data_IF_640037408350
#
_entry.id   IF_640037408350
#
_cell.length_a   1.000
_cell.length_b   1.000
_cell.length_c   1.000
_cell.angle_alpha   90.00
_cell.angle_beta   90.00
_cell.angle_gamma   90.00
#
_symmetry.space_group_name_H-M   'P 1'
#
loop_
_entity.id
_entity.type
_entity.pdbx_description
1 polymer ?
#
# COMPACT_ATOMS: atom_id res chain seq x y z
N UNK A 1 -57.45 -59.78 -82.42
CA UNK A 1 -57.21 -60.37 -81.13
C UNK A 1 -55.78 -59.56 -80.76
N UNK A 2 -55.78 -58.68 -79.92
CA UNK A 2 -54.26 -58.03 -79.22
C UNK A 2 -53.73 -59.05 -78.72
N UNK A 3 -52.39 -59.53 -78.73
CA UNK A 3 -51.56 -59.99 -77.47
C UNK A 3 -50.71 -58.94 -76.80
N UNK A 4 -50.76 -58.82 -75.63
CA UNK A 4 -50.46 -57.90 -74.75
C UNK A 4 -48.82 -58.57 -73.76
N UNK A 5 -47.85 -57.70 -73.80
CA UNK A 5 -46.81 -58.20 -72.94
C UNK A 5 -47.13 -58.83 -71.63
N UNK A 6 -46.90 -59.54 -70.91
CA UNK A 6 -47.04 -59.79 -69.78
C UNK A 6 -46.63 -58.96 -68.24
N UNK A 7 -47.53 -58.93 -67.20
CA UNK A 7 -47.43 -57.54 -66.54
C UNK A 7 -46.29 -57.46 -65.36
N UNK A 8 -45.44 -58.12 -65.79
CA UNK A 8 -43.70 -58.60 -65.53
C UNK A 8 -42.94 -57.92 -66.46
N UNK A 9 -43.29 -57.35 -67.17
CA UNK A 9 -42.54 -56.38 -68.49
C UNK A 9 -42.08 -55.43 -68.22
N UNK A 10 -40.89 -55.10 -68.09
CA UNK A 10 -40.46 -53.25 -67.76
C UNK A 10 -40.57 -52.96 -69.13
N UNK A 11 -41.74 -51.76 -69.33
CA UNK A 11 -41.91 -50.97 -70.37
C UNK A 11 -41.09 -49.39 -70.73
N UNK A 12 -40.74 -48.86 -69.10
CA UNK A 12 -40.10 -47.82 -68.61
C UNK A 12 -39.12 -48.09 -67.91
N UNK A 13 -37.97 -48.01 -67.96
CA UNK A 13 -36.82 -48.43 -66.77
C UNK A 13 -36.64 -46.99 -66.14
N UNK A 14 -36.02 -47.10 -64.83
CA UNK A 14 -36.25 -46.06 -63.97
C UNK A 14 -34.87 -45.45 -64.41
N UNK A 15 -35.10 -43.73 -64.23
CA UNK A 15 -34.15 -43.07 -64.50
C UNK A 15 -33.31 -42.53 -63.55
N UNK A 16 -32.85 -43.16 -62.55
CA UNK A 16 -32.03 -43.09 -61.11
C UNK A 16 -33.00 -43.28 -60.14
N UNK A 17 -32.50 -43.05 -58.76
CA UNK A 17 -33.26 -43.50 -57.65
C UNK A 17 -34.13 -43.08 -57.42
N UNK A 18 -35.00 -41.71 -57.41
CA UNK A 18 -36.44 -41.48 -57.15
C UNK A 18 -37.16 -42.11 -58.32
N UNK A 19 -36.93 -42.12 -59.10
CA UNK A 19 -37.97 -43.13 -60.65
C UNK A 19 -38.41 -44.33 -60.26
N UNK A 20 -39.68 -44.87 -60.24
CA UNK A 20 -40.19 -45.84 -60.05
C UNK A 20 -39.62 -46.99 -61.73
N UNK A 21 -39.94 -48.37 -61.72
CA UNK A 21 -40.02 -49.15 -63.11
C UNK A 21 -41.13 -49.29 -63.26
N UNK A 22 -41.94 -48.92 -64.28
CA UNK A 22 -43.40 -49.37 -64.76
C UNK A 22 -43.21 -50.47 -65.28
N UNK A 23 -44.29 -51.14 -65.45
CA UNK A 23 -44.03 -52.65 -65.87
C UNK A 23 -45.10 -52.88 -66.51
N UNK A 24 -45.89 -53.39 -67.91
CA UNK A 24 -46.94 -53.71 -68.51
C UNK A 24 -48.29 -53.52 -67.56
N UNK A 25 -49.65 -53.59 -67.86
CA UNK A 25 -50.68 -54.29 -67.44
C UNK A 25 -50.81 -55.26 -67.55
N UNK A 26 -50.66 -55.85 -68.93
CA UNK A 26 -51.11 -56.93 -69.75
C UNK A 26 -52.27 -56.69 -70.44
N UNK A 27 -52.80 -55.31 -70.60
CA UNK A 27 -54.40 -55.53 -71.01
C UNK A 27 -53.90 -54.09 -71.41
N UNK A 28 -53.23 -53.49 -71.63
CA UNK A 28 -52.90 -51.91 -72.55
C UNK A 28 -51.89 -52.26 -73.41
N UNK A 29 -51.84 -51.39 -74.55
CA UNK A 29 -50.57 -51.36 -75.66
C UNK A 29 -49.75 -50.02 -74.90
N UNK A 30 -50.19 -49.47 -74.60
CA UNK A 30 -49.35 -48.50 -73.61
C UNK A 30 -49.07 -49.27 -72.32
N UNK A 31 -47.59 -48.37 -72.00
CA UNK A 31 -46.92 -48.25 -71.08
C UNK A 31 -47.72 -47.50 -69.63
N UNK A 32 -48.01 -47.79 -68.26
CA UNK A 32 -48.42 -47.02 -67.68
C UNK A 32 -47.98 -45.45 -67.53
N UNK A 33 -48.33 -44.57 -66.78
CA UNK A 33 -47.78 -42.99 -66.78
C UNK A 33 -46.93 -43.16 -65.71
N UNK A 34 -45.69 -42.23 -65.78
CA UNK A 34 -44.41 -42.06 -64.84
C UNK A 34 -44.96 -42.02 -63.53
N UNK A 35 -44.39 -42.57 -62.85
CA UNK A 35 -44.63 -42.81 -61.09
C UNK A 35 -43.39 -42.72 -60.53
N UNK A 36 -43.00 -41.88 -59.66
CA UNK A 36 -42.12 -41.56 -58.76
C UNK A 36 -42.43 -41.75 -56.99
N UNK A 37 -41.21 -41.99 -56.71
CA UNK A 37 -40.73 -42.76 -55.37
C UNK A 37 -41.53 -41.51 -54.46
N UNK A 38 -42.28 -42.06 -53.03
CA UNK A 38 -42.29 -41.42 -52.63
C UNK A 38 -41.41 -40.33 -52.14
N UNK A 39 -41.67 -38.90 -51.18
CA UNK A 39 -41.14 -38.35 -50.21
C UNK A 39 -40.35 -38.31 -49.55
N UNK A 40 -40.55 -39.87 -48.98
CA UNK A 40 -39.98 -40.50 -47.94
C UNK A 40 -38.76 -41.52 -48.28
N UNK A 41 -38.67 -41.80 -49.41
CA UNK A 41 -37.57 -42.80 -49.70
C UNK A 41 -36.67 -41.93 -49.93
N UNK A 42 -35.51 -42.92 -49.22
CA UNK A 42 -33.85 -42.45 -49.53
C UNK A 42 -33.51 -42.27 -50.71
N UNK A 43 -32.30 -41.48 -51.09
CA UNK A 43 -31.71 -41.43 -52.56
C UNK A 43 -30.35 -41.18 -51.62
N UNK A 44 -29.35 -40.96 -52.64
CA UNK A 44 -28.01 -40.60 -52.67
C UNK A 44 -28.51 -39.25 -53.52
N UNK A 45 -27.60 -37.96 -53.21
CA UNK A 45 -27.76 -36.39 -53.19
C UNK A 45 -26.37 -36.14 -53.95
N UNK A 46 -25.91 -34.99 -53.90
CA UNK A 46 -24.90 -34.29 -54.41
C UNK A 46 -23.73 -34.28 -52.93
N UNK A 47 -24.26 -34.03 -52.07
CA UNK A 47 -24.18 -33.43 -50.76
C UNK A 47 -23.81 -34.85 -50.10
N UNK A 48 -22.37 -35.02 -49.78
CA UNK A 48 -22.37 -37.08 -49.14
C UNK A 48 -21.02 -36.61 -47.78
N UNK A 49 -21.37 -37.86 -46.91
CA UNK A 49 -20.26 -37.95 -46.22
C UNK A 49 -19.92 -36.50 -44.94
N UNK A 50 -20.46 -35.72 -45.09
CA UNK A 50 -20.01 -34.59 -44.13
C UNK A 50 -20.58 -34.49 -43.14
N UNK A 51 -20.52 -33.77 -41.68
CA UNK A 51 -20.80 -33.57 -40.72
C UNK A 51 -22.12 -32.88 -40.29
N UNK A 52 -22.67 -32.62 -41.03
CA UNK A 52 -23.84 -32.12 -41.66
C UNK A 52 -24.72 -32.20 -42.25
N UNK A 53 -24.53 -33.89 -43.09
CA UNK A 53 -25.19 -33.78 -44.13
C UNK A 53 -26.21 -35.00 -43.87
N UNK A 54 -27.04 -35.03 -44.02
CA UNK A 54 -28.81 -35.84 -43.68
C UNK A 54 -28.56 -37.54 -44.38
N UNK A 55 -29.89 -37.43 -44.07
CA UNK A 55 -30.26 -38.55 -45.46
C UNK A 55 -31.26 -38.03 -46.48
N UNK A 56 -30.58 -38.30 -47.51
CA UNK A 56 -31.22 -37.50 -48.76
C UNK A 56 -32.13 -38.39 -49.00
N UNK A 57 -33.73 -37.75 -49.57
CA UNK A 57 -34.93 -38.01 -49.80
C UNK A 57 -35.34 -37.77 -51.27
N UNK A 58 -36.30 -38.68 -52.19
CA UNK A 58 -36.43 -37.98 -53.53
C UNK A 58 -37.73 -36.70 -52.69
N UNK A 59 -37.96 -35.77 -53.81
CA UNK A 59 -39.05 -35.14 -53.53
C UNK A 59 -40.36 -35.54 -53.86
N UNK A 60 -40.84 -36.59 -54.75
CA UNK A 60 -42.11 -37.13 -55.16
C UNK A 60 -42.35 -37.05 -56.86
N UNK A 61 -41.29 -36.31 -57.37
CA UNK A 61 -41.59 -35.92 -58.41
C UNK A 61 -40.20 -36.36 -59.31
N UNK A 62 -39.24 -37.46 -59.17
CA UNK A 62 -38.40 -38.26 -59.53
C UNK A 62 -36.81 -37.82 -59.30
N UNK A 63 -36.74 -36.95 -58.48
CA UNK A 63 -35.85 -35.64 -58.20
C UNK A 63 -35.02 -36.54 -56.79
N UNK A 64 -33.79 -36.52 -56.45
CA UNK A 64 -33.38 -36.82 -55.06
C UNK A 64 -33.10 -35.10 -55.06
N UNK A 65 -33.15 -35.10 -53.50
CA UNK A 65 -32.89 -34.11 -52.99
C UNK A 65 -31.90 -33.87 -51.94
N UNK A 66 -30.79 -33.02 -51.15
CA UNK A 66 -30.14 -32.88 -50.37
C UNK A 66 -30.98 -32.38 -49.43
N UNK A 67 -30.43 -33.34 -48.07
CA UNK A 67 -31.53 -32.93 -46.67
C UNK A 67 -30.64 -32.43 -45.75
N UNK A 68 -30.32 -31.42 -45.17
CA UNK A 68 -29.22 -31.11 -44.11
C UNK A 68 -30.08 -31.69 -42.53
N UNK A 69 -28.99 -31.16 -41.60
CA UNK A 69 -29.31 -32.08 -40.21
C UNK A 69 -29.40 -30.19 -39.66
N UNK A 70 -30.18 -30.08 -38.78
CA UNK A 70 -30.69 -28.84 -38.30
C UNK A 70 -29.49 -27.67 -37.99
N UNK A 71 -30.26 -26.77 -37.71
CA UNK A 71 -29.04 -25.58 -37.22
C UNK A 71 -28.81 -25.52 -35.61
N UNK A 72 -29.09 -26.79 -34.96
CA UNK A 72 -29.11 -26.98 -33.75
C UNK A 72 -27.72 -28.34 -33.85
N UNK A 73 -27.71 -28.75 -34.90
CA UNK A 73 -26.73 -30.22 -34.73
C UNK A 73 -25.32 -29.68 -34.22
N UNK A 74 -25.26 -29.69 -33.30
CA UNK A 74 -23.17 -29.31 -32.97
C UNK A 74 -22.80 -30.49 -33.83
N UNK A 75 -21.60 -29.80 -35.00
CA UNK A 75 -21.11 -30.68 -36.38
C UNK A 75 -19.08 -30.78 -35.23
N UNK A 76 -19.47 -29.74 -34.80
CA UNK A 76 -17.66 -29.83 -34.21
C UNK A 76 -17.85 -29.47 -32.99
N UNK A 77 -17.60 -30.11 -31.58
CA UNK A 77 -17.57 -29.75 -29.96
C UNK A 77 -16.47 -28.59 -29.95
N UNK A 78 -16.57 -27.66 -29.11
CA UNK A 78 -15.60 -27.11 -28.56
C UNK A 78 -14.55 -27.69 -27.85
N UNK A 79 -13.05 -27.96 -28.04
CA UNK A 79 -12.14 -28.39 -27.58
C UNK A 79 -11.55 -28.16 -26.48
N UNK A 80 -11.82 -26.52 -26.07
CA UNK A 80 -11.38 -26.25 -25.24
C UNK A 80 -12.64 -24.78 -24.67
N UNK A 81 -12.31 -24.72 -23.83
CA UNK A 81 -12.84 -23.40 -22.97
C UNK A 81 -12.95 -21.43 -23.99
N UNK A 82 -11.26 -22.39 -24.74
CA UNK A 82 -11.16 -20.77 -25.38
C UNK A 82 -11.89 -21.34 -26.87
N UNK A 83 -12.64 -22.26 -27.82
CA UNK A 83 -13.31 -22.70 -28.78
C UNK A 83 -14.87 -22.30 -28.36
N UNK A 84 -14.88 -22.34 -30.06
CA UNK A 84 -16.49 -22.34 -30.39
C UNK A 84 -16.78 -23.89 -30.70
N UNK A 85 -18.18 -24.05 -29.88
CA UNK A 85 -18.68 -25.56 -30.71
C UNK A 85 -19.28 -25.01 -32.38
N UNK A 86 -19.20 -25.43 -33.41
CA UNK A 86 -19.84 -24.82 -34.98
C UNK A 86 -21.50 -25.97 -34.74
N UNK A 87 -22.22 -25.35 -34.91
CA UNK A 87 -23.60 -26.21 -35.25
C UNK A 87 -23.65 -26.02 -36.64
N UNK A 88 -24.63 -27.02 -37.61
CA UNK A 88 -24.87 -26.77 -38.88
C UNK A 88 -25.40 -25.86 -39.70
N UNK A 89 -25.72 -25.25 -40.53
CA UNK A 89 -26.43 -24.12 -41.02
C UNK A 89 -27.68 -24.75 -41.22
N UNK A 90 -28.26 -25.59 -41.45
CA UNK A 90 -29.64 -26.42 -41.74
C UNK A 90 -29.61 -26.32 -43.45
N UNK A 91 -28.62 -25.52 -44.25
CA UNK A 91 -28.34 -24.99 -45.21
C UNK A 91 -27.54 -26.02 -46.21
N UNK A 92 -26.59 -27.01 -45.67
CA UNK A 92 -24.98 -27.49 -45.90
C UNK A 92 -25.00 -28.44 -45.65
N UNK A 93 -24.02 -29.18 -45.67
CA UNK A 93 -23.58 -30.86 -45.38
C UNK A 93 -22.35 -30.06 -44.79
N UNK A 94 -22.00 -28.93 -45.07
CA UNK A 94 -20.77 -28.83 -44.23
C UNK A 94 -20.75 -28.05 -42.93
N UNK A 95 -19.68 -28.45 -42.34
CA UNK A 95 -19.36 -27.64 -40.60
C UNK A 95 -19.01 -26.93 -41.10
N UNK A 96 -19.78 -25.52 -40.40
CA UNK A 96 -19.22 -24.47 -40.67
C UNK A 96 -16.94 -24.96 -39.98
N UNK A 97 -16.66 -23.32 -40.39
CA UNK A 97 -15.30 -23.05 -40.43
C UNK A 97 -15.04 -23.18 -38.61
N UNK A 98 -13.74 -23.73 -38.09
CA UNK A 98 -13.31 -23.91 -36.93
C UNK A 98 -12.75 -22.15 -36.37
N UNK A 99 -14.14 -21.63 -35.23
CA UNK A 99 -13.94 -20.62 -34.71
C UNK A 99 -13.52 -20.52 -33.25
N UNK A 100 -12.70 -19.41 -33.10
CA UNK A 100 -11.97 -19.39 -31.79
C UNK A 100 -12.88 -18.08 -30.91
N UNK A 101 -13.10 -18.19 -29.48
CA UNK A 101 -13.59 -16.91 -28.67
C UNK A 101 -12.24 -15.94 -28.92
N UNK A 102 -13.29 -14.85 -28.44
CA UNK A 102 -11.95 -13.52 -29.08
C UNK A 102 -10.79 -13.09 -27.90
N UNK A 103 -9.72 -12.40 -28.04
CA UNK A 103 -8.68 -12.46 -27.02
C UNK A 103 -9.26 -11.34 -25.48
N UNK A 104 -11.02 -11.54 -25.56
CA UNK A 104 -11.06 -10.67 -24.56
C UNK A 104 -12.09 -11.33 -23.77
N UNK A 105 -12.44 -12.62 -23.99
CA UNK A 105 -12.80 -13.41 -23.49
C UNK A 105 -12.50 -13.97 -22.54
N UNK A 106 -12.63 -14.24 -20.69
CA UNK A 106 -12.14 -14.59 -19.48
C UNK A 106 -12.25 -16.51 -19.81
N UNK A 107 -10.98 -16.80 -19.05
CA UNK A 107 -10.61 -18.11 -19.18
C UNK A 107 -9.88 -18.81 -17.87
N UNK A 108 -9.43 -20.14 -17.41
CA UNK A 108 -8.66 -20.57 -16.76
C UNK A 108 -7.60 -20.92 -16.96
N UNK A 109 -6.83 -20.25 -16.61
CA UNK A 109 -5.54 -20.77 -16.80
C UNK A 109 -5.02 -21.32 -16.25
N UNK A 110 -3.59 -22.15 -16.03
CA UNK A 110 -2.70 -22.69 -15.57
C UNK A 110 -1.89 -21.77 -13.68
N UNK A 111 -2.12 -20.72 -13.88
CA UNK A 111 -2.20 -20.00 -12.43
C UNK A 111 -2.95 -19.47 -12.45
N UNK A 112 -3.58 -19.75 -10.91
CA UNK A 112 -4.78 -19.58 -10.19
C UNK A 112 -4.65 -18.76 -8.95
N UNK A 113 -5.41 -17.85 -8.09
CA UNK A 113 -5.13 -17.52 -6.87
C UNK A 113 -4.07 -16.81 -6.28
N UNK A 114 -2.74 -16.66 -7.09
CA UNK A 114 -1.72 -15.98 -6.42
C UNK A 114 -1.89 -14.48 -6.44
N UNK A 115 -1.29 -13.86 -5.50
CA UNK A 115 -1.30 -12.17 -5.61
C UNK A 115 -0.90 -11.39 -6.80
N UNK A 116 -0.21 -11.68 -7.65
CA UNK A 116 -0.10 -11.19 -8.88
C UNK A 116 -0.66 -11.80 -10.00
N UNK A 117 -2.05 -12.55 -9.83
CA UNK A 117 -2.54 -13.26 -10.54
C UNK A 117 -3.39 -12.15 -11.48
N UNK A 118 -3.71 -12.35 -12.85
CA UNK A 118 -5.01 -11.60 -13.43
C UNK A 118 -5.75 -12.35 -13.91
N UNK A 119 -6.91 -11.90 -14.68
CA UNK A 119 -7.92 -12.73 -15.32
C UNK A 119 -7.08 -13.06 -16.60
N UNK A 120 -7.40 -14.97 -16.51
CA UNK A 120 -6.64 -15.36 -17.75
C UNK A 120 -7.66 -14.92 -18.88
N UNK A 121 -6.81 -14.65 -20.01
CA UNK A 121 -7.66 -14.62 -21.66
C UNK A 121 -7.42 -15.60 -22.35
N UNK A 122 -8.69 -15.79 -23.44
CA UNK A 122 -8.40 -16.41 -25.01
C UNK A 122 -7.54 -15.51 -25.33
N UNK A 123 -6.70 -16.25 -26.02
CA UNK A 123 -5.57 -15.98 -27.23
C UNK A 123 -6.23 -15.24 -28.67
N UNK A 124 -7.55 -15.68 -29.33
CA UNK A 124 -8.10 -15.62 -30.05
C UNK A 124 -7.90 -16.90 -31.52
N UNK A 125 -7.47 -17.62 -30.48
CA UNK A 125 -6.84 -18.62 -31.50
C UNK A 125 -7.13 -20.50 -30.87
N UNK A 126 -8.20 -20.46 -29.78
CA UNK A 126 -8.73 -21.35 -28.84
C UNK A 126 -7.47 -22.06 -27.84
N UNK A 127 -6.68 -21.33 -27.37
CA UNK A 127 -5.52 -21.48 -26.11
C UNK A 127 -6.24 -20.37 -25.50
N UNK A 128 -6.07 -20.54 -24.07
CA UNK A 128 -6.15 -19.90 -22.81
C UNK A 128 -4.69 -19.40 -22.61
N UNK A 129 -4.23 -18.03 -22.31
CA UNK A 129 -3.58 -17.69 -21.63
C UNK A 129 -3.20 -17.07 -20.28
N UNK A 130 -2.06 -17.48 -19.65
CA UNK A 130 -2.19 -16.93 -18.31
C UNK A 130 -1.58 -14.91 -18.41
N UNK A 131 -2.86 -14.57 -17.49
CA UNK A 131 -2.40 -12.82 -17.73
C UNK A 131 -1.99 -12.58 -16.23
N UNK A 132 -0.86 -11.80 -16.26
CA UNK A 132 -0.29 -11.07 -14.97
C UNK A 132 -1.04 -9.85 -14.44
N UNK A 133 -0.87 -9.60 -13.37
CA UNK A 133 -1.48 -7.75 -12.64
C UNK A 133 0.56 -6.85 -13.27
N UNK A 134 0.45 -5.77 -13.34
CA UNK A 134 1.07 -5.30 -14.41
C UNK A 134 2.13 -4.60 -12.65
N UNK A 135 3.19 -4.94 -13.42
CA UNK A 135 4.47 -4.54 -12.18
C UNK A 135 4.48 -3.09 -11.41
N UNK A 136 3.37 -2.61 -11.18
CA UNK A 136 3.21 -1.34 -10.16
C UNK A 136 1.97 -1.85 -9.31
N UNK A 137 1.24 -2.76 -9.57
CA UNK A 137 0.53 -3.40 -8.54
C UNK A 137 1.42 -4.05 -7.13
N UNK A 138 1.02 -3.39 -5.84
CA UNK A 138 1.62 -4.19 -4.80
C UNK A 138 0.67 -5.38 -4.17
N UNK A 139 1.60 -6.55 -4.26
CA UNK A 139 1.29 -7.22 -3.74
C UNK A 139 1.33 -8.06 -2.43
N UNK A 140 2.21 -7.30 -1.71
CA UNK A 140 2.30 -7.35 -0.35
C UNK A 140 2.86 -5.76 -0.09
N UNK A 141 2.38 -5.45 0.60
CA UNK A 141 2.47 -3.91 1.24
C UNK A 141 3.22 -4.02 2.69
N UNK A 142 4.63 -2.80 2.80
CA UNK A 142 5.10 -2.58 3.51
C UNK A 142 4.35 -2.95 5.08
N UNK A 143 5.53 -3.81 6.08
CA UNK A 143 4.61 -3.50 7.39
C UNK A 143 5.08 -2.34 8.17
N UNK A 144 6.23 -1.67 7.77
CA UNK A 144 7.02 -0.93 8.67
C UNK A 144 8.07 -0.18 7.48
N UNK A 145 8.58 1.08 8.60
CA UNK A 145 10.02 1.45 7.63
C UNK A 145 11.06 1.05 6.89
N UNK A 146 11.49 0.15 7.42
CA UNK A 146 12.41 -1.29 7.56
C UNK A 146 11.67 -2.23 6.26
N UNK A 147 10.83 -2.06 6.17
CA UNK A 147 10.48 -3.16 4.84
C UNK A 147 9.91 -2.59 3.35
N UNK A 148 10.23 -3.39 2.39
CA UNK A 148 9.80 -3.16 1.12
C UNK A 148 8.54 -3.61 0.25
N UNK A 149 7.40 -2.76 0.11
CA UNK A 149 6.09 -3.53 -0.59
C UNK A 149 6.72 -4.08 -2.05
N UNK A 150 7.01 -5.20 -2.18
CA UNK A 150 6.75 -5.66 -3.54
C UNK A 150 5.65 -5.84 -4.49
N UNK A 151 6.52 -5.20 -5.47
CA UNK A 151 5.11 -5.21 -6.68
C UNK A 151 5.50 -6.54 -7.81
N UNK A 152 4.45 -6.96 -8.35
CA UNK A 152 4.27 -7.97 -9.17
C UNK A 152 5.48 -8.02 -9.82
N UNK A 153 5.85 -8.78 -10.88
CA UNK A 153 6.82 -8.81 -11.96
C UNK A 153 6.26 -8.49 -13.56
N UNK A 154 4.70 -8.60 -13.48
CA UNK A 154 3.72 -8.39 -14.90
C UNK A 154 4.46 -9.75 -15.80
N UNK A 155 5.37 -10.63 -14.60
CA UNK A 155 5.61 -11.69 -15.69
C UNK A 155 4.99 -13.45 -15.16
N UNK A 156 4.95 -13.36 -13.30
CA UNK A 156 4.10 -14.32 -13.08
C UNK A 156 3.21 -14.10 -11.25
N UNK A 157 2.41 -14.87 -11.67
CA UNK A 157 0.94 -14.53 -10.33
C UNK A 157 1.64 -14.49 -9.30
N UNK A 158 3.11 -15.21 -8.55
CA UNK A 158 3.44 -15.35 -7.48
C UNK A 158 4.48 -13.84 -7.46
N UNK A 159 3.87 -13.20 -6.13
CA UNK A 159 4.21 -11.87 -5.29
C UNK A 159 6.17 -12.59 -4.81
N UNK A 160 6.94 -11.42 -5.22
CA UNK A 160 8.53 -11.82 -5.22
C UNK A 160 8.43 -12.09 -3.92
N UNK A 161 9.33 -12.12 -3.37
CA UNK A 161 9.57 -12.72 -1.95
C UNK A 161 9.96 -11.44 -1.43
N UNK A 162 9.72 -11.60 0.23
CA UNK A 162 9.84 -10.47 1.18
C UNK A 162 11.46 -10.24 0.71
N UNK A 163 11.08 -8.69 0.69
CA UNK A 163 12.72 -7.68 0.27
C UNK A 163 12.49 -6.91 1.80
N UNK A 164 13.78 -6.62 2.61
CA UNK A 164 13.80 -5.30 3.53
C UNK A 164 14.71 -4.45 2.98
N UNK A 165 14.36 -3.38 4.08
CA UNK A 165 15.29 -2.27 3.62
C UNK A 165 16.62 -2.13 3.99
N UNK A 166 17.91 -1.86 3.03
CA UNK A 166 18.95 -1.95 3.98
C UNK A 166 19.44 -0.98 4.79
N UNK A 167 20.54 -1.80 5.98
CA UNK A 167 21.22 -1.48 7.20
C UNK A 167 21.36 0.36 6.65
N UNK A 168 21.16 0.92 5.99
CA UNK A 168 21.37 2.67 5.69
C UNK A 168 20.11 2.87 5.74
N UNK A 169 19.04 2.70 5.73
CA UNK A 169 17.62 3.54 5.50
C UNK A 169 17.42 3.80 7.41
N UNK A 170 17.19 4.76 7.50
CA UNK A 170 17.08 5.37 8.56
C UNK A 170 15.16 5.26 8.66
N UNK A 171 14.90 4.85 9.96
CA UNK A 171 14.22 4.25 10.75
C UNK A 171 13.72 5.31 11.91
N UNK A 172 12.29 5.31 12.58
CA UNK A 172 12.20 5.82 13.54
C UNK A 172 11.82 4.28 14.56
N UNK A 173 12.63 4.87 15.81
CA UNK A 173 13.00 3.66 16.49
C UNK A 173 11.76 3.90 17.86
N UNK A 174 12.26 3.01 18.66
CA UNK A 174 11.57 3.26 20.36
C UNK A 174 12.17 4.88 21.60
N UNK A 175 13.68 4.82 20.72
CA UNK A 175 14.09 5.75 22.08
C UNK A 175 13.94 7.37 21.82
N UNK A 176 13.39 7.48 20.94
CA UNK A 176 13.57 8.86 20.02
C UNK A 176 13.46 10.22 20.67
N UNK A 177 13.70 11.18 20.17
CA UNK A 177 13.82 12.62 20.95
C UNK A 177 14.90 12.90 22.46
N UNK A 178 15.57 12.15 22.03
CA UNK A 178 16.49 12.09 23.92
C UNK A 178 17.82 12.52 23.82
N UNK A 179 18.52 13.38 24.32
CA UNK A 179 19.75 13.95 24.43
C UNK A 179 20.90 13.32 23.59
N UNK A 180 20.71 11.74 24.31
CA UNK A 180 21.84 10.65 23.84
C UNK A 180 21.20 9.88 22.36
N UNK A 181 20.07 10.08 22.20
CA UNK A 181 19.52 9.07 20.63
C UNK A 181 20.00 9.75 19.35
N UNK A 182 20.46 8.50 18.42
CA UNK A 182 20.99 8.65 17.55
C UNK A 182 20.43 8.87 16.50
N UNK A 183 21.02 8.12 15.34
CA UNK A 183 19.51 8.10 14.05
C UNK A 183 19.64 6.28 13.94
N UNK A 184 18.48 5.64 13.76
CA UNK A 184 18.09 4.67 13.93
C UNK A 184 18.49 3.89 12.20
N UNK A 185 19.05 2.91 12.36
CA UNK A 185 19.03 2.57 11.19
C UNK A 185 18.07 1.02 11.21
N UNK A 186 17.61 0.70 9.97
CA UNK A 186 17.26 -0.92 9.99
C UNK A 186 18.26 -2.15 9.72
N UNK A 187 18.19 -3.25 10.36
CA UNK A 187 18.91 -4.54 10.59
C UNK A 187 19.07 -5.18 8.93
N UNK A 188 18.30 -4.82 8.46
CA UNK A 188 18.39 -5.98 6.68
C UNK A 188 17.28 -6.57 6.83
N UNK A 189 16.81 -6.98 7.88
CA UNK A 189 15.33 -8.32 8.13
C UNK A 189 14.16 -7.63 8.47
N UNK A 190 13.90 -6.39 8.43
CA UNK A 190 12.68 -5.88 8.52
C UNK A 190 12.52 -4.84 10.12
N UNK A 191 13.65 -4.85 10.61
CA UNK A 191 13.61 -4.34 12.10
C UNK A 191 14.47 -3.34 11.85
N UNK A 192 13.61 -1.91 12.64
CA UNK A 192 14.09 -0.87 13.35
C UNK A 192 15.39 -0.86 14.53
N UNK A 193 16.57 -0.76 14.38
CA UNK A 193 17.26 -0.67 15.79
C UNK A 193 17.79 0.67 15.94
N UNK A 194 17.06 0.94 17.51
CA UNK A 194 17.81 1.89 17.77
C UNK A 194 19.32 2.06 18.18
N UNK A 195 20.12 3.60 17.60
CA UNK A 195 21.18 3.77 17.92
C UNK A 195 21.12 4.80 18.76
N UNK A 196 22.34 4.95 19.53
CA UNK A 196 22.56 5.77 20.73
C UNK A 196 23.89 6.72 20.12
N UNK A 197 24.23 8.03 20.60
CA UNK A 197 25.34 8.75 20.37
C UNK A 197 26.78 8.26 21.24
N UNK A 198 27.57 8.20 20.31
CA UNK A 198 28.74 7.76 20.94
C UNK A 198 28.92 7.86 22.48
N UNK A 199 29.35 6.60 23.34
CA UNK A 199 29.76 7.32 24.90
C UNK A 199 31.11 8.24 25.01
N UNK A 200 30.94 9.16 25.88
CA UNK A 200 31.25 9.88 26.12
C UNK A 200 30.71 11.40 25.05
N UNK A 201 29.70 11.54 24.70
CA UNK A 201 29.59 12.32 23.84
C UNK A 201 28.84 13.39 24.95
N UNK A 202 28.87 14.56 25.04
CA UNK A 202 28.46 15.66 25.57
C UNK A 202 26.98 16.25 25.73
N UNK A 203 26.34 15.73 26.32
CA UNK A 203 24.87 16.15 26.41
C UNK A 203 24.16 16.95 27.12
N UNK A 204 24.89 17.52 28.44
CA UNK A 204 24.72 18.30 29.71
C UNK A 204 24.83 19.50 29.70
N UNK A 205 24.78 20.15 30.57
CA UNK A 205 24.65 21.72 31.20
C UNK A 205 26.52 22.20 30.41
N UNK A 206 26.70 22.80 29.31
CA UNK A 206 27.99 23.40 29.45
C UNK A 206 27.89 24.86 29.47
N UNK A 207 29.21 25.18 29.44
CA UNK A 207 29.28 26.44 29.76
C UNK A 207 29.73 27.29 31.11
N UNK A 208 29.48 26.33 32.18
CA UNK A 208 30.07 26.43 33.62
C UNK A 208 31.08 25.70 34.29
N UNK A 209 32.48 26.03 34.65
CA UNK A 209 32.93 25.78 34.88
C UNK A 209 32.87 24.82 36.61
N UNK A 210 31.93 25.24 36.91
CA UNK A 210 31.42 24.46 38.16
C UNK A 210 30.46 23.02 37.96
N UNK A 211 30.34 23.03 36.75
CA UNK A 211 29.03 21.95 36.36
C UNK A 211 29.99 21.14 35.38
N UNK A 212 30.28 19.66 35.92
CA UNK A 212 30.75 18.57 34.74
C UNK A 212 29.38 18.11 34.24
N UNK A 213 29.65 18.46 33.21
CA UNK A 213 28.31 17.81 32.12
C UNK A 213 28.20 16.64 31.77
N UNK A 214 27.18 16.06 31.72
CA UNK A 214 26.31 14.53 31.65
C UNK A 214 27.16 13.89 30.19
N UNK A 215 27.34 13.00 30.11
CA UNK A 215 27.56 12.31 28.86
C UNK A 215 26.78 11.39 28.54
N UNK A 216 26.55 10.52 27.44
CA UNK A 216 25.90 9.62 26.84
C UNK A 216 27.05 8.39 27.38
N UNK A 217 26.55 7.21 27.72
CA UNK A 217 26.71 6.24 27.80
C UNK A 217 27.53 5.25 26.51
N UNK A 218 26.74 5.26 25.67
CA UNK A 218 26.54 4.52 24.31
C UNK A 218 25.75 3.63 24.00
N UNK A 219 25.09 3.25 24.88
CA UNK A 219 23.94 2.11 25.32
C UNK A 219 22.67 2.36 25.43
N UNK A 220 22.47 4.00 25.31
CA UNK A 220 20.46 4.22 26.18
C UNK A 220 21.18 5.20 25.29
N UNK A 221 19.38 6.34 25.15
CA UNK A 221 19.32 7.44 24.66
C UNK A 221 19.43 8.67 25.74
N UNK A 222 19.57 8.37 26.81
CA UNK A 222 19.38 9.08 28.26
C UNK A 222 20.57 9.89 28.36
N UNK A 223 20.60 10.83 28.89
CA UNK A 223 21.91 11.89 29.26
C UNK A 223 21.56 11.22 30.86
N UNK A 224 23.49 11.04 31.06
CA UNK A 224 23.56 10.92 32.74
C UNK A 224 23.34 12.44 33.15
N UNK A 225 22.77 12.79 34.26
CA UNK A 225 22.88 13.65 35.26
C UNK A 225 24.20 14.26 35.03
N UNK A 226 23.90 16.04 35.23
CA UNK A 226 25.07 16.79 35.52
C UNK A 226 25.86 16.15 37.24
N UNK A 227 27.26 16.47 37.25
CA UNK A 227 27.93 16.42 38.70
C UNK A 227 28.64 17.81 38.90
N UNK A 228 28.51 17.98 39.66
CA UNK A 228 29.51 19.39 40.51
C UNK A 228 31.04 18.92 40.58
N UNK A 229 31.88 20.22 40.14
CA UNK A 229 32.80 20.53 40.46
C UNK A 229 33.35 20.17 41.63
N UNK A 230 34.31 20.14 42.39
CA UNK A 230 35.08 19.95 43.75
C UNK A 230 35.18 21.98 44.12
N UNK A 231 34.48 21.98 45.21
CA UNK A 231 34.65 23.11 45.77
C UNK A 231 36.21 23.95 45.30
N UNK A 232 37.23 23.70 45.30
CA UNK A 232 38.22 24.22 45.15
C UNK A 232 39.15 24.04 43.83
N UNK A 233 37.86 23.67 42.83
CA UNK A 233 37.72 23.65 41.05
C UNK A 233 37.23 25.38 40.93
N UNK A 234 38.74 26.04 39.72
CA UNK A 234 38.84 27.15 40.01
C UNK A 234 37.40 27.98 38.65
N UNK A 235 36.97 28.47 38.90
CA UNK A 235 36.07 29.43 37.86
C UNK A 235 36.42 31.12 37.63
N UNK A 236 35.58 31.50 36.65
CA UNK A 236 35.31 32.96 36.31
C UNK A 236 33.98 33.36 36.83
N UNK A 237 34.12 34.21 37.75
CA UNK A 237 32.63 34.72 38.41
C UNK A 237 32.02 36.11 37.28
N UNK A 238 31.55 37.07 38.29
CA UNK A 238 30.65 38.08 37.89
C UNK A 238 31.40 39.01 37.49
N UNK A 239 32.86 39.75 38.41
CA UNK A 239 33.32 40.64 38.96
C UNK A 239 34.67 40.96 38.81
N UNK A 240 35.38 40.56 37.60
CA UNK A 240 36.45 40.05 36.92
C UNK A 240 37.23 41.87 36.54
N UNK A 241 38.59 41.00 37.10
CA UNK A 241 39.36 42.19 36.51
C UNK A 241 39.71 43.55 37.33
N UNK A 242 38.99 43.67 38.46
CA UNK A 242 39.23 44.58 39.64
C UNK A 242 40.37 44.54 40.43
N UNK A 243 40.87 45.46 41.11
CA UNK A 243 42.00 45.27 42.43
C UNK A 243 41.88 44.63 43.45
N UNK A 244 40.71 44.48 43.75
CA UNK A 244 40.11 43.26 44.94
C UNK A 244 39.37 42.19 44.58
N UNK A 245 39.51 42.01 42.76
CA UNK A 245 38.97 40.33 42.55
C UNK A 245 40.10 39.62 43.46
N UNK A 246 39.52 38.40 43.47
CA UNK A 246 40.48 37.07 43.80
C UNK A 246 40.21 36.44 42.63
N UNK A 247 40.47 35.06 43.05
CA UNK A 247 40.34 33.80 42.03
C UNK A 247 38.74 33.07 42.95
N UNK A 248 37.91 33.58 42.17
CA UNK A 248 36.86 32.68 42.06
C UNK A 248 36.81 30.97 42.29
N UNK A 249 36.44 30.49 43.01
CA UNK A 249 35.84 29.02 43.39
C UNK A 249 34.78 28.65 43.47
N UNK A 250 34.33 27.29 43.02
CA UNK A 250 32.71 26.52 43.27
C UNK A 250 32.66 26.58 44.37
N UNK A 251 31.26 26.49 44.73
CA UNK A 251 30.77 25.75 45.96
C UNK A 251 30.52 24.44 46.20
N UNK A 252 30.69 23.50 45.48
CA UNK A 252 30.38 22.16 45.16
C UNK A 252 28.61 22.06 44.68
N UNK A 253 27.92 22.44 44.42
CA UNK A 253 26.54 22.79 43.97
C UNK A 253 26.14 23.19 42.70
N UNK A 254 27.54 23.66 41.69
CA UNK A 254 27.49 23.84 40.46
C UNK A 254 27.47 25.92 40.59
N UNK A 255 27.72 26.24 40.99
CA UNK A 255 27.67 27.87 41.01
C UNK A 255 29.36 28.24 41.08
N UNK A 256 29.49 28.95 40.87
CA UNK A 256 30.84 30.54 40.69
C UNK A 256 30.48 30.87 41.42
N UNK A 257 31.27 30.99 42.16
CA UNK A 257 31.18 32.23 43.73
C UNK A 257 32.45 33.15 43.58
N UNK A 258 31.79 34.33 43.49
CA UNK A 258 32.58 35.38 43.53
C UNK A 258 33.94 35.46 44.83
N UNK A 259 35.03 35.69 44.73
CA UNK A 259 36.15 35.94 45.92
C UNK A 259 36.86 36.81 46.39
N UNK A 260 36.53 37.64 47.09
CA UNK A 260 36.93 39.11 46.86
C UNK A 260 38.90 38.97 48.35
N UNK A 261 39.69 39.92 47.88
CA UNK A 261 40.44 40.01 48.30
C UNK A 261 40.51 41.15 49.98
N UNK A 262 41.17 40.34 50.56
CA UNK A 262 41.03 41.11 52.28
C UNK A 262 42.12 41.68 52.61
N UNK A 263 42.62 42.60 52.99
CA UNK A 263 43.61 43.64 53.40
C UNK A 263 44.60 43.49 52.48
N UNK A 264 44.53 43.46 51.39
CA UNK A 264 45.49 43.98 49.88
C UNK A 264 45.21 45.52 50.14
N UNK A 265 45.93 46.37 49.28
CA UNK A 265 46.04 47.55 48.79
C UNK A 265 45.26 47.71 47.79
N UNK A 266 44.43 48.29 47.60
CA UNK A 266 43.81 48.62 46.60
C UNK A 266 43.79 50.01 46.16
N UNK A 267 43.45 51.27 46.83
CA UNK A 267 44.28 52.27 46.10
C UNK A 267 45.29 52.84 47.11
N UNK A 268 46.39 53.34 46.62
CA UNK A 268 47.46 53.59 47.26
C UNK A 268 47.22 55.64 47.84
N UNK A 269 47.98 55.51 48.81
CA UNK A 269 47.82 56.61 49.21
C UNK A 269 47.99 58.19 48.15
N UNK A 270 47.48 58.37 48.38
CA UNK A 270 47.89 60.61 47.42
C UNK A 270 47.75 61.29 48.37
N UNK A 271 48.95 62.45 48.45
CA UNK A 271 48.77 63.26 49.43
C UNK A 271 48.65 62.85 51.08
N UNK A 272 47.46 63.48 51.77
CA UNK A 272 47.29 63.46 52.92
C UNK A 272 46.38 62.10 53.51
N UNK A 273 45.91 61.49 51.99
CA UNK A 273 44.53 60.29 52.33
C UNK A 273 45.74 58.74 52.19
N UNK A 274 44.93 58.14 53.25
CA UNK A 274 45.26 56.98 54.21
C UNK A 274 44.74 55.99 52.91
N UNK A 275 45.87 54.72 52.86
CA UNK A 275 45.67 53.55 51.48
C UNK A 275 44.30 52.96 52.29
N UNK A 276 43.33 52.97 50.79
CA UNK A 276 42.73 52.04 50.80
C UNK A 276 42.87 50.12 50.64
N UNK A 277 42.16 49.78 51.28
CA UNK A 277 42.40 48.48 51.61
C UNK A 277 40.95 47.86 50.96
N UNK A 278 40.91 46.62 50.28
CA UNK A 278 40.55 45.65 50.08
C UNK A 278 39.34 45.04 51.54
N UNK A 279 38.20 45.18 51.51
CA UNK A 279 37.59 44.68 52.76
C UNK A 279 36.90 43.16 52.41
N UNK A 280 36.93 42.30 51.78
CA UNK A 280 36.27 40.88 51.03
C UNK A 280 34.80 40.96 51.05
N UNK A 281 34.45 41.89 51.01
CA UNK A 281 33.30 42.15 50.20
C UNK A 281 32.93 42.26 48.91
N UNK A 282 33.40 42.81 48.31
CA UNK A 282 33.77 43.61 46.77
C UNK A 282 34.54 43.92 45.42
N UNK A 283 34.81 43.38 44.53
CA UNK A 283 35.41 43.41 44.03
C UNK A 283 36.27 44.63 43.53
N UNK A 284 35.83 46.00 43.77
CA UNK A 284 36.19 47.44 43.73
C UNK A 284 36.46 48.06 45.20
N UNK A 285 37.51 49.08 45.23
CA UNK A 285 37.95 49.63 46.30
C UNK A 285 36.73 50.11 46.91
N UNK A 286 36.31 49.81 48.25
CA UNK A 286 35.07 50.37 48.90
C UNK A 286 35.82 52.03 48.99
N UNK A 287 34.10 52.66 48.58
CA UNK A 287 34.10 54.38 49.07
C UNK A 287 34.18 54.73 50.74
N UNK A 288 34.66 55.25 51.24
CA UNK A 288 34.39 55.79 52.68
C UNK A 288 33.02 56.81 52.48
N UNK A 289 32.11 56.60 52.85
CA UNK A 289 30.89 56.81 53.35
C UNK A 289 31.10 58.21 54.10
N UNK A 290 31.51 59.16 53.42
CA UNK A 290 31.16 60.71 54.52
C UNK A 290 29.99 61.01 54.18
N UNK A 291 28.81 61.03 55.20
CA UNK A 291 27.86 61.53 54.69
C UNK A 291 27.71 62.68 54.64
N UNK A 292 26.77 63.85 54.14
CA UNK A 292 26.40 65.11 54.02
C UNK A 292 25.06 64.80 54.23
N UNK A 293 24.49 65.65 55.54
CA UNK A 293 23.17 65.53 56.01
C UNK A 293 22.99 67.06 55.55
N UNK A 294 21.81 67.48 54.61
CA UNK A 294 21.37 68.71 53.90
C UNK A 294 20.99 68.09 52.66
N UNK A 295 19.61 69.11 51.77
CA UNK A 295 18.41 69.51 52.75
C UNK A 295 17.47 68.77 52.41
N UNK A 296 16.10 69.78 52.91
CA UNK A 296 14.80 69.53 52.53
C UNK A 296 14.02 70.67 51.89
N UNK A 297 12.57 70.11 51.57
CA UNK A 297 11.59 71.07 50.62
C UNK A 297 12.03 71.30 49.35
N UNK A 298 11.97 71.72 48.66
CA UNK A 298 9.71 71.98 48.26
C UNK A 298 9.58 72.29 46.66
N UNK A 299 8.49 71.94 45.85
CA UNK A 299 7.08 71.29 46.60
C UNK A 299 6.40 70.54 45.23
N UNK A 300 4.98 70.69 45.15
CA UNK A 300 4.07 69.91 44.07
C UNK A 300 4.41 70.60 42.52
N UNK A 301 3.71 69.58 41.81
CA UNK A 301 2.52 69.53 40.99
C UNK A 301 2.24 68.78 40.18
N UNK A 302 0.99 68.46 40.01
CA UNK A 302 0.43 67.04 38.74
C UNK A 302 0.11 67.76 38.10
N UNK A 303 -0.11 67.10 36.63
CA UNK A 303 -1.21 66.95 35.75
C UNK A 303 -1.65 66.13 35.32
N UNK A 304 -3.04 65.33 35.11
CA UNK A 304 -3.83 64.71 33.98
C UNK A 304 -3.59 65.14 33.34
N UNK A 305 -3.07 65.05 31.12
CA UNK A 305 -4.30 63.62 30.74
C UNK A 305 -3.61 62.77 29.76
N UNK A 306 -3.87 61.68 28.90
CA UNK A 306 -3.90 61.30 27.95
C UNK A 306 -2.93 61.81 26.62
N UNK A 307 -2.40 60.49 26.00
CA UNK A 307 -2.50 60.13 25.01
C UNK A 307 -1.61 58.88 24.32
N UNK A 308 -2.44 57.47 24.78
CA UNK A 308 -2.02 56.46 23.33
C UNK A 308 -1.04 56.31 22.43
N UNK A 309 -0.55 55.18 22.57
CA UNK A 309 0.03 53.93 21.35
C UNK A 309 0.54 52.28 21.46
N UNK A 310 -0.32 51.68 21.38
CA UNK A 310 -0.12 49.84 21.48
C UNK A 310 0.92 49.46 21.44
N UNK A 311 0.68 47.96 22.25
CA UNK A 311 1.76 47.04 21.47
C UNK A 311 2.65 46.62 22.27
N UNK A 312 2.61 44.66 22.86
CA UNK A 312 2.42 43.95 22.31
C UNK A 312 2.28 43.24 23.71
N UNK A 313 1.45 42.03 23.41
CA UNK A 313 0.67 41.28 24.44
C UNK A 313 1.76 39.97 24.91
N UNK A 314 0.95 38.62 25.72
CA UNK A 314 1.74 38.48 27.02
C UNK A 314 2.51 37.13 27.33
N UNK A 315 2.73 36.89 28.17
CA UNK A 315 3.27 35.56 28.40
C UNK A 315 2.11 34.62 29.58
N UNK A 316 1.56 33.43 29.50
CA UNK A 316 1.45 32.38 30.39
C UNK A 316 0.53 32.72 31.44
N UNK A 317 -0.52 31.92 31.29
CA UNK A 317 -0.90 31.44 32.46
C UNK A 317 -2.57 30.79 32.20
N UNK A 318 -2.37 29.30 31.77
CA UNK A 318 -3.03 28.18 31.93
C UNK A 318 -2.42 26.82 32.00
N UNK A 319 -2.29 26.40 32.97
CA UNK A 319 -2.41 25.26 33.69
C UNK A 319 -3.44 23.80 33.31
N UNK A 320 -3.57 22.98 33.21
CA UNK A 320 -4.07 21.49 33.58
C UNK A 320 -5.84 21.94 33.20
N UNK A 321 -5.80 21.38 31.87
CA UNK A 321 -7.73 20.52 31.27
C UNK A 321 -6.85 19.38 30.61
N UNK A 322 -6.65 18.30 30.99
CA UNK A 322 -6.37 16.91 30.17
C UNK A 322 -7.51 15.68 30.91
N UNK A 323 -8.64 16.11 30.41
CA UNK A 323 -9.75 14.79 30.70
C UNK A 323 -10.58 14.29 29.60
N UNK A 324 -10.59 13.24 29.40
CA UNK A 324 -10.76 12.31 28.19
C UNK A 324 -11.91 12.91 27.78
N UNK A 325 -12.07 12.72 26.56
CA UNK A 325 -13.39 12.83 25.30
C UNK A 325 -13.51 11.21 25.44
N UNK A 326 -14.76 10.53 25.78
CA UNK A 326 -14.77 9.91 25.08
C UNK A 326 -16.77 9.60 24.71
N UNK A 327 -17.66 9.34 23.60
CA UNK A 327 -18.15 8.96 23.06
C UNK A 327 -19.41 9.37 22.72
N UNK A 328 -19.89 9.98 21.44
CA UNK A 328 -21.36 9.57 20.63
C UNK A 328 -21.14 8.78 19.13
N UNK A 329 -21.40 7.52 19.34
CA UNK A 329 -21.43 7.28 18.06
C UNK A 329 -22.50 6.03 18.37
N UNK A 330 -24.16 6.03 18.12
CA UNK A 330 -24.94 5.03 18.61
C UNK A 330 -25.73 5.39 17.47
N UNK A 331 -25.57 4.48 16.44
CA UNK A 331 -26.47 4.38 14.97
C UNK A 331 -26.07 2.56 14.53
N UNK A 332 -27.30 2.27 14.61
CA UNK A 332 -27.48 0.96 14.03
C UNK A 332 -26.19 -0.09 13.26
N UNK A 333 -26.50 -0.95 13.61
CA UNK A 333 -26.14 -2.10 12.84
C UNK A 333 -25.71 -3.88 13.46
N UNK A 334 -26.54 -4.75 13.88
CA UNK A 334 -26.34 -6.29 13.86
C UNK A 334 -27.61 -6.86 13.56
N UNK A 335 -27.57 -7.14 12.82
CA UNK A 335 -28.07 -9.05 12.58
C UNK A 335 -27.23 -10.13 12.36
N UNK A 336 -27.28 -11.08 12.25
CA UNK A 336 -26.71 -12.15 11.95
C UNK A 336 -25.50 -12.32 12.36
N UNK A 337 -25.11 -13.42 13.01
CA UNK A 337 -24.97 -14.51 12.99
C UNK A 337 -24.47 -15.14 14.55
N UNK A 338 -25.21 -16.42 14.94
CA UNK A 338 -24.73 -17.43 14.38
C UNK A 338 -23.50 -17.60 15.40
N UNK A 339 -23.37 -18.07 16.75
CA UNK A 339 -22.23 -19.10 16.80
C UNK A 339 -23.00 -20.14 17.94
N UNK A 340 -22.50 -21.41 17.40
CA UNK A 340 -22.72 -22.80 17.97
C UNK A 340 -21.67 -22.77 19.23
N UNK A 341 -22.27 -23.93 20.36
CA UNK A 341 -21.89 -24.42 21.47
C UNK A 341 -22.29 -23.25 22.76
N UNK A 342 -22.25 -24.20 24.06
CA UNK A 342 -22.82 -25.51 24.10
C UNK A 342 -23.59 -25.81 25.16
N UNK A 343 -24.33 -27.17 25.14
CA UNK A 343 -24.02 -27.53 26.77
C UNK A 343 -25.84 -28.49 26.61
N UNK A 344 -26.01 -29.34 26.73
CA UNK A 344 -26.54 -30.23 27.77
C UNK A 344 -27.75 -29.72 29.15
N UNK A 345 -28.71 -29.88 29.21
CA UNK A 345 -29.35 -30.56 30.13
C UNK A 345 -30.58 -31.63 29.50
N UNK A 346 -30.87 -32.92 30.50
CA UNK A 346 -31.78 -33.60 30.43
C UNK A 346 -33.21 -33.20 30.26
N UNK A 347 -34.09 -33.97 29.68
CA UNK A 347 -34.94 -35.02 29.79
C UNK A 347 -35.74 -35.57 29.18
#
# INVERSE_FOLDING_TARGET
MDVYLPSTTVCRSAKGECDAVETCTGTSGLCPADVFKSSTTTCTGTCNGHPCDGVDLCDGNGKCVDVYLPSSTVCRPAASQCDVAETCSGTSGLCPADAFKSSTTPCTGTCNGNPCDGIDLCDGNGKCVDVYLPSTTVCRPAANECDVAETCSGTSGTCPKDQFQSTKKTCTGTCNDNPCDGVDHCDGFGNCVDEYLPADTVCGTTGNACIIPGTCTGDMGFCSPDTYADPSTKCTGTSQGNVCDGQDLCDGFGVCVDRYLKSVVCKKAVGYSRPTYCNGKQATCPVSSFLSLREAAESDVAPEELLVVSSSSPMLLLGLVCAVAIGVALVTTRTTRLDNGDSYVAM
#
